data_IF_887446826268
#
_entry.id   IF_887446826268
#
_cell.length_a   1.000
_cell.length_b   1.000
_cell.length_c   1.000
_cell.angle_alpha   90.00
_cell.angle_beta   90.00
_cell.angle_gamma   90.00
#
_symmetry.space_group_name_H-M   'P 1'
#
loop_
_entity.id
_entity.type
_entity.pdbx_description
1 polymer ?
#
# COMPACT_ATOMS: atom_id res chain seq x y z
N UNK A 1 -8.92 19.48 8.65
CA UNK A 1 -7.23 19.08 8.73
C UNK A 1 -6.44 19.68 9.84
N UNK A 2 -6.01 18.19 10.82
CA UNK A 2 -5.91 18.41 12.22
C UNK A 2 -3.90 18.55 12.31
N UNK A 3 -3.47 18.19 11.21
CA UNK A 3 -2.14 17.99 10.77
C UNK A 3 -1.67 18.53 9.80
N UNK A 4 -0.75 19.35 9.28
CA UNK A 4 -0.33 19.97 7.58
C UNK A 4 0.61 19.01 7.75
N UNK A 5 1.14 18.63 5.77
CA UNK A 5 2.24 17.80 5.26
C UNK A 5 3.39 19.27 5.79
N UNK A 6 4.16 18.36 6.23
CA UNK A 6 5.87 19.40 6.19
C UNK A 6 6.73 18.60 5.03
N UNK A 7 7.00 19.55 4.06
CA UNK A 7 8.13 19.68 2.85
C UNK A 7 7.20 18.59 1.96
N UNK A 8 7.53 18.32 0.71
CA UNK A 8 7.43 18.12 -0.51
C UNK A 8 6.69 16.49 -0.92
N UNK A 9 7.93 15.55 0.21
CA UNK A 9 7.26 13.87 0.22
C UNK A 9 6.65 14.27 1.62
N UNK A 10 5.40 14.81 1.84
CA UNK A 10 4.25 14.28 2.98
C UNK A 10 2.85 14.65 2.62
N UNK A 11 1.88 14.25 3.34
CA UNK A 11 0.58 14.63 3.35
C UNK A 11 -0.15 15.05 4.48
N UNK A 12 -1.14 15.87 4.21
CA UNK A 12 -2.10 16.30 5.54
C UNK A 12 -2.51 14.82 6.06
N UNK A 13 -2.80 15.49 6.99
CA UNK A 13 -3.89 14.45 7.94
C UNK A 13 -5.22 15.63 8.41
N UNK A 14 -6.18 14.57 7.95
CA UNK A 14 -7.31 15.41 8.13
C UNK A 14 -8.08 14.64 9.78
N UNK A 15 -8.87 15.11 10.19
CA UNK A 15 -9.89 14.47 11.33
C UNK A 15 -10.71 13.47 10.41
N UNK A 16 -11.20 12.15 10.90
CA UNK A 16 -11.91 11.21 10.94
C UNK A 16 -13.46 11.48 11.42
N UNK A 17 -13.46 12.14 12.23
CA UNK A 17 -14.34 12.27 13.20
C UNK A 17 -14.97 13.52 13.80
N UNK A 18 -16.09 13.48 14.39
CA UNK A 18 -16.57 14.64 14.85
C UNK A 18 -16.04 14.57 16.36
N UNK A 19 -15.71 15.43 17.18
CA UNK A 19 -15.72 15.67 18.56
C UNK A 19 -14.42 16.50 19.11
N UNK A 20 -13.73 16.24 20.32
CA UNK A 20 -13.20 17.45 21.40
C UNK A 20 -11.75 16.80 20.75
N UNK A 21 -10.85 17.66 20.82
CA UNK A 21 -9.10 16.81 20.79
C UNK A 21 -9.14 16.51 22.41
N UNK A 22 -8.27 15.64 23.20
CA UNK A 22 -7.90 15.31 24.56
C UNK A 22 -6.54 15.52 24.55
N UNK A 23 -5.85 15.24 24.06
CA UNK A 23 -4.61 14.90 24.06
C UNK A 23 -3.84 15.22 22.37
N UNK A 24 -2.60 15.64 22.49
CA UNK A 24 -1.84 16.11 21.62
C UNK A 24 0.10 15.43 21.92
N UNK A 25 0.12 14.60 21.62
CA UNK A 25 1.17 13.75 22.11
C UNK A 25 1.82 12.71 21.33
N UNK A 26 2.42 11.75 22.42
CA UNK A 26 3.41 10.33 21.19
C UNK A 26 2.77 9.00 22.17
N UNK A 27 2.23 8.33 20.98
CA UNK A 27 1.11 6.72 21.13
C UNK A 27 2.03 5.89 20.84
N UNK A 28 2.22 4.47 21.19
CA UNK A 28 2.77 3.68 20.26
C UNK A 28 1.87 3.20 19.21
N UNK A 29 2.51 2.92 17.98
CA UNK A 29 1.90 2.71 16.95
C UNK A 29 2.28 0.75 16.72
N UNK A 30 1.51 0.57 15.97
CA UNK A 30 1.05 -0.81 15.97
C UNK A 30 2.48 -2.11 16.46
N UNK A 31 3.63 -1.10 15.30
CA UNK A 31 5.04 -1.60 15.89
C UNK A 31 5.19 -1.43 17.40
N UNK A 32 5.22 -0.80 18.11
CA UNK A 32 5.19 -0.86 19.89
C UNK A 32 6.19 0.94 19.28
N UNK A 33 6.21 1.71 18.30
CA UNK A 33 7.60 2.50 18.02
C UNK A 33 6.52 3.88 18.51
N UNK A 34 7.06 4.81 19.13
CA UNK A 34 6.01 6.38 19.77
C UNK A 34 6.28 6.62 18.22
N UNK A 35 4.66 7.09 18.39
CA UNK A 35 4.94 8.21 17.08
C UNK A 35 3.76 9.38 17.73
N UNK A 36 3.92 10.30 16.80
CA UNK A 36 3.26 12.07 17.29
C UNK A 36 1.87 11.53 16.64
N UNK A 37 1.01 11.52 17.56
CA UNK A 37 -0.38 11.43 17.21
C UNK A 37 -1.37 12.74 18.52
N UNK A 38 -2.31 12.58 17.53
CA UNK A 38 -3.77 13.54 18.52
C UNK A 38 -4.94 12.49 18.58
N UNK A 39 -5.25 12.37 19.95
CA UNK A 39 -6.51 11.92 20.49
C UNK A 39 -7.59 12.45 20.30
N UNK A 40 -8.96 12.22 20.15
CA UNK A 40 -10.02 12.98 19.87
C UNK A 40 -11.01 12.13 20.67
N UNK A 41 -11.82 12.52 21.67
CA UNK A 41 -13.18 12.40 22.00
C UNK A 41 -14.32 12.16 20.84
N UNK A 42 -14.81 10.98 20.57
CA UNK A 42 -15.41 10.47 19.23
C UNK A 42 -17.10 11.37 19.93
N UNK A 43 -17.32 12.13 19.45
CA UNK A 43 -18.92 12.93 19.54
C UNK A 43 -19.99 13.57 18.54
N UNK A 44 -20.96 12.48 18.21
CA UNK A 44 -21.54 12.13 17.26
C UNK A 44 -21.10 11.93 15.88
N UNK A 45 -21.48 12.47 14.49
CA UNK A 45 -20.87 12.20 13.18
C UNK A 45 -21.25 13.55 12.04
N UNK A 46 -20.91 14.86 12.27
CA UNK A 46 -21.10 16.01 11.66
C UNK A 46 -20.23 15.81 10.49
N UNK A 47 -20.44 16.16 9.43
CA UNK A 47 -19.71 16.41 8.00
C UNK A 47 -19.52 17.66 8.02
N UNK A 48 -18.73 18.15 7.27
CA UNK A 48 -18.72 19.98 6.61
C UNK A 48 -19.13 19.42 5.66
N UNK A 49 -20.38 20.39 5.50
CA UNK A 49 -21.27 20.74 4.28
C UNK A 49 -20.55 20.77 2.89
N UNK A 50 -19.37 21.08 2.73
CA UNK A 50 -18.36 21.09 1.85
C UNK A 50 -18.17 20.01 1.37
N UNK A 51 -18.32 18.57 2.09
CA UNK A 51 -18.34 17.38 1.51
C UNK A 51 -19.53 16.77 0.72
N UNK A 52 -19.26 16.62 -0.25
CA UNK A 52 -20.35 15.87 -1.20
C UNK A 52 -20.76 14.34 -0.65
N UNK A 53 -22.19 14.01 0.20
CA UNK A 53 -22.27 11.98 1.12
C UNK A 53 -22.95 11.97 0.00
N UNK A 54 -23.60 12.08 -1.29
CA UNK A 54 -24.55 11.28 -2.14
C UNK A 54 -24.28 10.46 -2.72
N UNK A 55 -24.89 9.45 -2.67
CA UNK A 55 -24.39 8.56 -3.27
C UNK A 55 -23.92 8.51 -5.11
N UNK A 56 -24.87 9.89 -5.56
CA UNK A 56 -24.74 9.95 -7.42
C UNK A 56 -22.90 9.74 -7.63
N UNK A 57 -23.24 9.29 -9.39
CA UNK A 57 -21.76 9.70 -9.45
C UNK A 57 -21.15 10.42 -10.12
N UNK A 58 -20.53 11.09 -10.24
CA UNK A 58 -20.25 12.27 -10.89
C UNK A 58 -19.22 12.10 -11.96
N UNK A 59 -19.45 12.01 -13.05
CA UNK A 59 -18.57 11.54 -13.92
C UNK A 59 -17.65 12.71 -14.13
N UNK A 60 -18.12 13.85 -15.12
CA UNK A 60 -17.58 15.14 -15.61
C UNK A 60 -16.66 15.77 -14.08
N UNK A 61 -15.55 15.76 -14.81
CA UNK A 61 -14.51 16.63 -14.10
C UNK A 61 -13.85 17.57 -15.01
N UNK A 62 -14.44 19.20 -14.45
CA UNK A 62 -13.89 20.68 -15.33
C UNK A 62 -12.93 21.08 -14.60
N UNK A 63 -12.12 19.95 -13.47
CA UNK A 63 -10.91 20.66 -12.94
C UNK A 63 -9.26 21.10 -14.17
N UNK A 64 -8.55 21.68 -13.61
CA UNK A 64 -7.04 21.95 -14.82
C UNK A 64 -6.15 20.86 -13.65
N UNK A 65 -5.41 20.06 -14.56
CA UNK A 65 -4.26 19.38 -14.09
C UNK A 65 -3.74 19.69 -12.84
N UNK A 66 -3.48 21.09 -13.14
CA UNK A 66 -2.70 21.69 -11.64
C UNK A 66 -3.66 21.59 -10.29
N UNK A 67 -4.87 21.46 -10.46
CA UNK A 67 -6.52 22.20 -9.64
C UNK A 67 -6.77 20.69 -9.31
N UNK A 68 -6.24 19.59 -9.97
CA UNK A 68 -6.10 18.03 -9.39
C UNK A 68 -5.51 17.44 -8.46
N UNK A 69 -4.54 17.99 -8.41
CA UNK A 69 -3.17 18.01 -8.12
C UNK A 69 -3.37 18.55 -6.61
N UNK A 70 -3.39 20.22 -6.52
CA UNK A 70 -4.21 20.39 -5.39
C UNK A 70 -5.21 19.81 -4.71
N UNK A 71 -6.27 19.66 -4.95
CA UNK A 71 -7.10 19.04 -4.49
C UNK A 71 -6.59 17.79 -3.98
N UNK A 72 -5.60 16.64 -4.60
CA UNK A 72 -4.78 15.73 -4.38
C UNK A 72 -4.57 15.98 -2.84
N UNK A 73 -3.51 16.90 -2.87
CA UNK A 73 -2.48 17.07 -2.49
C UNK A 73 -3.59 17.61 -1.02
N UNK A 74 -4.28 18.59 -0.72
CA UNK A 74 -5.33 18.91 0.19
C UNK A 74 -5.98 17.93 0.91
N UNK A 75 -6.17 16.97 0.25
CA UNK A 75 -7.24 16.06 0.38
C UNK A 75 -6.22 14.81 1.50
N UNK A 76 -5.03 15.13 1.63
CA UNK A 76 -4.04 14.20 1.76
C UNK A 76 -4.08 12.47 1.47
N UNK A 77 -4.36 12.59 0.46
CA UNK A 77 -4.41 11.17 -0.78
C UNK A 77 -3.15 10.61 -1.01
N UNK A 78 -2.65 9.50 -0.48
CA UNK A 78 -1.48 8.73 -0.07
C UNK A 78 -1.85 7.06 -0.69
N UNK A 79 -0.65 6.83 -1.76
CA UNK A 79 -0.61 5.33 -2.12
C UNK A 79 -1.40 4.42 -0.67
N UNK A 80 -2.50 3.29 -0.95
CA UNK A 80 -2.89 2.94 -0.03
C UNK A 80 -2.74 1.38 -0.63
N UNK A 81 -1.85 1.00 -1.47
CA UNK A 81 -1.44 -0.16 -1.62
C UNK A 81 0.29 -0.75 -0.65
N UNK A 82 0.24 -0.10 0.34
CA UNK A 82 1.69 -0.66 1.06
C UNK A 82 1.90 0.26 1.17
N UNK A 83 3.07 1.24 0.76
CA UNK A 83 4.18 2.39 1.31
C UNK A 83 3.52 3.63 1.56
N UNK A 84 2.64 4.12 1.56
CA UNK A 84 1.90 5.42 1.70
C UNK A 84 2.52 6.11 1.17
N UNK A 85 2.83 6.27 0.20
CA UNK A 85 3.42 7.55 -0.77
C UNK A 85 2.44 8.56 -1.19
N UNK A 86 2.91 9.87 -1.13
CA UNK A 86 2.13 10.71 -1.58
C UNK A 86 1.69 10.98 -3.04
N UNK A 87 0.35 10.76 -3.25
CA UNK A 87 -0.09 10.81 -4.87
C UNK A 87 0.22 11.72 -5.04
N UNK A 88 -0.11 13.03 -5.03
CA UNK A 88 0.30 14.62 -5.71
C UNK A 88 1.57 14.66 -6.12
N UNK A 89 2.65 13.43 -5.30
CA UNK A 89 4.16 13.84 -5.57
C UNK A 89 4.52 13.21 -6.71
N UNK A 90 3.69 11.58 -7.27
CA UNK A 90 3.75 10.72 -8.09
C UNK A 90 3.26 11.36 -8.91
N UNK A 91 1.98 12.47 -9.17
CA UNK A 91 1.71 13.49 -10.31
C UNK A 91 2.57 14.50 -10.55
N UNK A 92 3.44 14.71 -10.00
CA UNK A 92 4.32 16.04 -10.24
C UNK A 92 5.78 15.47 -11.15
N UNK A 93 5.16 15.20 -12.64
CA UNK A 93 6.40 14.35 -13.23
C UNK A 93 7.57 15.56 -13.24
N UNK A 94 8.89 14.78 -12.75
CA UNK A 94 10.39 16.05 -12.66
C UNK A 94 10.28 16.43 -14.54
N UNK A 95 10.83 17.80 -14.29
CA UNK A 95 11.46 18.03 -14.90
C UNK A 95 12.27 17.60 -16.14
N UNK A 96 12.27 17.17 -17.52
CA UNK A 96 12.97 15.95 -18.31
C UNK A 96 12.47 15.05 -18.21
N UNK A 97 11.49 14.68 -17.81
CA UNK A 97 10.65 13.13 -17.51
C UNK A 97 9.35 13.76 -18.23
N UNK A 98 8.65 12.24 -18.66
CA UNK A 98 7.19 12.33 -19.67
C UNK A 98 6.24 10.93 -19.13
N UNK A 99 5.02 11.24 -18.18
CA UNK A 99 4.81 10.14 -18.07
C UNK A 99 3.51 9.62 -19.80
N UNK A 100 3.56 8.37 -19.76
CA UNK A 100 3.22 7.80 -20.76
C UNK A 100 1.97 6.77 -20.54
N UNK A 101 1.89 6.31 -19.94
CA UNK A 101 1.12 5.43 -19.06
C UNK A 101 0.68 5.70 -17.58
N UNK A 102 -0.58 5.87 -17.19
CA UNK A 102 -0.87 5.32 -16.05
C UNK A 102 -1.51 3.87 -16.02
N UNK A 103 -1.48 3.19 -14.67
CA UNK A 103 -1.23 1.83 -14.29
C UNK A 103 -1.60 1.66 -12.90
N UNK A 104 -3.44 1.47 -13.28
CA UNK A 104 -4.21 1.06 -11.69
C UNK A 104 -3.62 -0.58 -11.38
N UNK A 105 -3.20 -0.63 -10.29
CA UNK A 105 -2.75 -1.85 -9.43
C UNK A 105 -4.19 -1.90 -8.48
N UNK A 106 -4.86 -3.43 -8.97
CA UNK A 106 -5.98 -3.72 -8.67
C UNK A 106 -5.57 -5.50 -8.50
N UNK A 107 -4.22 -6.06 -8.50
CA UNK A 107 -3.36 -7.20 -8.47
C UNK A 107 -3.77 -7.94 -7.39
N UNK A 108 -3.57 -7.13 -6.25
CA UNK A 108 -4.20 -7.85 -4.70
C UNK A 108 -3.46 -9.13 -4.51
N UNK A 109 -2.04 -9.38 -4.57
CA UNK A 109 -1.37 -10.78 -4.65
C UNK A 109 -0.83 -11.07 -3.24
N UNK A 110 -0.85 -10.22 -2.16
CA UNK A 110 -0.71 -10.53 -0.80
C UNK A 110 -1.94 -11.68 -0.20
N UNK A 111 -1.64 -12.94 -0.28
CA UNK A 111 -2.83 -13.59 0.51
C UNK A 111 -3.42 -13.65 1.51
N UNK A 112 -4.85 -13.72 1.76
CA UNK A 112 -6.17 -13.53 2.62
C UNK A 112 -6.40 -12.03 2.22
N UNK A 113 -6.03 -11.04 2.01
CA UNK A 113 -6.49 -9.49 1.06
C UNK A 113 -7.03 -9.73 0.21
N UNK A 114 -8.22 -8.78 0.63
CA UNK A 114 -9.53 -8.76 -0.70
C UNK A 114 -10.00 -7.43 -0.74
N UNK A 115 -9.50 -6.53 0.12
CA UNK A 115 -10.36 -5.39 0.69
C UNK A 115 -10.19 -4.43 -1.26
N UNK A 116 -8.98 -4.61 -1.96
CA UNK A 116 -9.46 -3.94 -3.10
C UNK A 116 -10.10 -4.78 -4.32
N UNK A 117 -10.27 -6.03 -4.39
CA UNK A 117 -11.47 -7.14 -5.19
C UNK A 117 -12.56 -6.26 -4.58
N UNK A 118 -13.05 -6.09 -3.49
CA UNK A 118 -14.44 -5.48 -2.86
C UNK A 118 -14.54 -4.32 -3.47
N UNK A 119 -13.41 -3.55 -3.39
CA UNK A 119 -13.50 -1.72 -4.20
C UNK A 119 -13.97 -1.94 -5.65
N UNK A 120 -12.64 -2.99 -6.43
CA UNK A 120 -13.51 -2.95 -7.65
C UNK A 120 -14.37 -3.48 -8.47
N UNK A 121 -15.36 -4.28 -7.33
CA UNK A 121 -16.65 -4.89 -7.42
C UNK A 121 -17.58 -3.83 -7.21
N UNK A 122 -17.41 -3.21 -6.16
CA UNK A 122 -18.82 -2.22 -5.43
C UNK A 122 -18.32 -0.88 -5.56
N UNK A 123 -17.11 -0.85 -5.86
CA UNK A 123 -16.95 1.30 -6.61
C UNK A 123 -16.37 1.22 -7.50
N UNK A 124 -16.37 0.00 -8.91
CA UNK A 124 -15.49 0.20 -9.55
C UNK A 124 -16.15 1.51 -10.52
N UNK A 125 -17.30 2.31 -10.98
CA UNK A 125 -17.84 2.77 -11.73
C UNK A 125 -16.94 4.57 -11.17
N UNK A 126 -16.95 4.74 -9.69
CA UNK A 126 -16.13 5.75 -9.20
C UNK A 126 -14.64 5.58 -9.22
N UNK A 127 -13.88 4.27 -9.24
CA UNK A 127 -12.82 3.80 -9.69
C UNK A 127 -12.72 4.19 -10.89
N UNK A 128 -13.57 4.19 -11.65
CA UNK A 128 -12.76 4.17 -13.63
C UNK A 128 -13.15 5.73 -13.80
N UNK A 129 -14.06 6.77 -13.08
CA UNK A 129 -13.90 7.75 -12.81
C UNK A 129 -12.50 8.45 -12.47
N UNK A 130 -11.84 7.70 -11.23
CA UNK A 130 -10.62 8.57 -11.03
C UNK A 130 -9.57 7.65 -11.48
N UNK A 131 -9.83 6.86 -12.39
CA UNK A 131 -8.51 7.10 -13.08
C UNK A 131 -9.02 7.20 -14.21
N UNK A 132 -9.49 8.03 -14.96
CA UNK A 132 -9.66 9.26 -15.77
C UNK A 132 -9.01 10.50 -15.97
N UNK A 133 -9.35 10.72 -14.23
CA UNK A 133 -9.58 11.91 -13.14
C UNK A 133 -7.29 12.16 -13.17
N UNK A 134 -6.82 10.50 -12.62
CA UNK A 134 -5.72 10.50 -12.73
C UNK A 134 -4.89 10.75 -14.09
N UNK A 135 -5.59 9.91 -15.25
CA UNK A 135 -5.17 10.22 -16.44
C UNK A 135 -5.25 11.55 -17.15
N UNK A 136 -5.95 12.58 -16.93
CA UNK A 136 -5.88 13.90 -17.07
C UNK A 136 -4.72 14.99 -16.36
N UNK A 137 -4.74 14.11 -14.72
CA UNK A 137 -3.86 14.89 -14.22
C UNK A 137 -2.14 14.56 -14.90
N UNK A 138 -1.96 13.17 -15.26
CA UNK A 138 -0.57 12.86 -16.07
C UNK A 138 -0.51 13.50 -17.44
N UNK A 139 -2.01 14.22 -17.77
CA UNK A 139 -1.74 14.26 -19.33
C UNK A 139 -1.56 13.13 -20.03
N UNK A 140 -1.80 12.07 -19.66
CA UNK A 140 -1.73 10.11 -20.27
C UNK A 140 -2.90 10.06 -20.95
N UNK A 141 -2.50 9.22 -22.25
CA UNK A 141 -3.92 9.03 -23.55
C UNK A 141 -3.94 7.29 -23.06
N UNK A 142 -3.29 6.54 -22.17
CA UNK A 142 -3.46 5.38 -21.95
C UNK A 142 -4.01 5.44 -20.48
N UNK A 143 -4.53 4.39 -20.31
CA UNK A 143 -4.48 3.85 -18.62
C UNK A 143 -4.89 2.10 -18.38
N UNK A 144 -4.23 1.38 -18.13
CA UNK A 144 -4.84 0.06 -18.04
C UNK A 144 -5.19 -0.42 -16.22
N UNK A 145 -5.89 -1.19 -16.27
CA UNK A 145 -5.88 -1.81 -14.18
C UNK A 145 -5.53 -2.76 -14.26
N UNK A 146 -4.59 -3.70 -14.21
CA UNK A 146 -3.95 -4.83 -13.51
C UNK A 146 -4.96 -5.67 -12.94
N UNK A 147 -5.33 -6.65 -13.12
CA UNK A 147 -6.29 -7.85 -12.01
C UNK A 147 -5.58 -9.48 -11.97
N UNK A 148 -4.91 -10.07 -10.88
CA UNK A 148 -4.95 -11.35 -11.67
C UNK A 148 -6.26 -12.39 -12.16
N UNK A 149 -6.26 -13.15 -12.78
CA UNK A 149 -6.82 -13.82 -13.30
C UNK A 149 -8.01 -14.83 -11.72
N UNK A 150 -7.27 -14.70 -11.03
CA UNK A 150 -8.15 -15.36 -9.73
C UNK A 150 -9.71 -14.64 -9.08
N UNK A 151 -9.41 -13.36 -9.89
CA UNK A 151 -10.57 -12.62 -9.54
C UNK A 151 -11.75 -11.88 -10.90
N UNK A 152 -11.89 -13.29 -11.54
CA UNK A 152 -12.81 -13.32 -12.80
C UNK A 152 -13.98 -12.47 -12.73
N UNK A 153 -14.47 -11.99 -12.21
CA UNK A 153 -15.69 -11.30 -11.29
C UNK A 153 -15.65 -9.81 -11.40
N UNK A 154 -14.42 -9.27 -11.18
CA UNK A 154 -13.82 -8.02 -11.35
C UNK A 154 -13.41 -7.81 -12.82
N UNK A 155 -12.92 -8.35 -13.26
CA UNK A 155 -12.30 -8.81 -14.58
C UNK A 155 -13.41 -8.07 -15.42
N UNK A 156 -14.04 -9.11 -15.46
CA UNK A 156 -15.58 -8.68 -16.04
C UNK A 156 -17.11 -7.53 -15.94
N UNK A 157 -16.54 -7.62 -14.27
CA UNK A 157 -17.27 -6.31 -13.83
C UNK A 157 -16.65 -4.89 -14.28
N UNK A 158 -15.49 -4.47 -14.26
CA UNK A 158 -14.76 -3.57 -14.93
C UNK A 158 -14.58 -3.53 -16.18
N UNK A 159 -14.82 -4.48 -16.91
CA UNK A 159 -14.61 -4.51 -18.61
C UNK A 159 -16.22 -3.87 -19.39
N UNK A 160 -17.00 -4.54 -18.28
CA UNK A 160 -18.10 -3.59 -18.48
C UNK A 160 -18.27 -2.52 -18.59
N UNK A 161 -17.83 -1.82 -17.21
CA UNK A 161 -17.94 -0.87 -16.85
C UNK A 161 -16.96 0.12 -17.63
N UNK A 162 -15.87 -0.22 -18.44
CA UNK A 162 -14.96 0.65 -19.24
C UNK A 162 -15.20 0.74 -20.31
N UNK A 163 -16.43 0.02 -20.80
CA UNK A 163 -16.91 0.17 -22.35
C UNK A 163 -16.76 1.88 -22.81
N UNK A 164 -17.25 2.20 -21.91
CA UNK A 164 -17.63 4.06 -21.73
C UNK A 164 -16.00 4.61 -21.48
N UNK A 165 -15.12 4.70 -21.84
CA UNK A 165 -13.72 4.98 -21.38
C UNK A 165 -13.13 4.00 -22.07
N UNK A 166 -12.30 4.67 -23.94
CA UNK A 166 -11.78 3.64 -24.84
C UNK A 166 -10.69 3.96 -24.39
N UNK A 167 -10.02 4.85 -23.71
CA UNK A 167 -8.88 4.45 -22.99
C UNK A 167 -8.16 3.98 -22.14
N UNK A 168 -8.98 3.36 -21.42
CA UNK A 168 -9.11 2.82 -19.98
C UNK A 168 -9.14 1.19 -20.71
N UNK A 169 -7.94 0.31 -20.42
CA UNK A 169 -7.72 -1.21 -20.84
C UNK A 169 -7.88 -2.01 -19.38
N UNK A 170 -8.85 -3.04 -18.87
CA UNK A 170 -8.60 -3.99 -17.98
C UNK A 170 -7.57 -5.12 -18.55
N UNK A 171 -6.67 -5.45 -18.01
CA UNK A 171 -5.41 -6.63 -18.52
C UNK A 171 -5.52 -7.45 -17.40
N UNK A 172 -5.86 -8.52 -17.60
CA UNK A 172 -5.89 -10.03 -16.84
C UNK A 172 -4.20 -10.33 -16.42
N UNK A 173 -3.99 -10.69 -15.75
CA UNK A 173 -2.35 -10.87 -15.41
C UNK A 173 -2.58 -12.63 -14.58
N UNK A 174 -1.29 -13.39 -14.78
CA UNK A 174 -1.46 -14.09 -14.29
C UNK A 174 -0.87 -14.20 -12.51
N UNK A 175 -1.43 -15.27 -11.72
CA UNK A 175 -1.71 -15.27 -10.37
C UNK A 175 -0.29 -15.81 -9.77
N UNK A 176 0.50 -14.60 -9.95
CA UNK A 176 2.02 -14.70 -8.97
C UNK A 176 2.48 -13.81 -8.25
N UNK A 177 3.11 -14.40 -7.40
CA UNK A 177 3.40 -13.33 -6.36
C UNK A 177 4.57 -13.04 -6.46
N UNK A 178 5.18 -11.67 -6.47
CA UNK A 178 4.98 -10.89 -5.54
C UNK A 178 4.11 -9.91 -7.22
N UNK A 179 3.17 -10.50 -7.89
CA UNK A 179 2.65 -9.66 -9.12
C UNK A 179 2.04 -8.11 -8.85
N UNK A 180 1.43 -8.06 -8.14
CA UNK A 180 1.30 -6.62 -7.44
C UNK A 180 2.43 -5.49 -7.30
N UNK A 181 3.67 -5.80 -7.11
CA UNK A 181 4.77 -5.04 -6.96
C UNK A 181 4.92 -3.97 -7.77
N UNK A 182 5.16 -3.20 -7.84
CA UNK A 182 5.00 -2.17 -8.65
C UNK A 182 5.91 -1.94 -9.95
N UNK A 183 7.31 -2.70 -9.84
CA UNK A 183 8.23 -2.74 -10.67
C UNK A 183 7.87 -4.28 -11.79
N UNK A 184 7.12 -5.24 -11.19
CA UNK A 184 6.59 -6.67 -12.00
C UNK A 184 5.86 -6.37 -12.45
N UNK A 185 4.32 -4.86 -12.22
CA UNK A 185 3.50 -4.93 -12.74
C UNK A 185 3.39 -4.26 -13.96
N UNK A 186 4.53 -3.16 -13.87
CA UNK A 186 5.30 -2.18 -15.16
C UNK A 186 5.64 -3.14 -16.33
N UNK A 187 6.49 -4.46 -15.89
CA UNK A 187 6.69 -5.42 -16.95
C UNK A 187 5.95 -6.05 -17.11
N UNK A 188 4.60 -6.71 -16.64
CA UNK A 188 3.74 -7.29 -16.83
C UNK A 188 2.84 -6.59 -17.98
N UNK A 189 2.70 -5.24 -17.59
CA UNK A 189 1.53 -4.75 -18.32
C UNK A 189 2.27 -3.87 -19.37
N UNK A 190 3.14 -3.50 -19.54
CA UNK A 190 4.27 -2.76 -20.67
C UNK A 190 5.02 -3.71 -21.68
N UNK A 191 5.53 -4.43 -20.85
CA UNK A 191 7.07 -5.40 -21.13
C UNK A 191 8.19 -4.24 -21.02
N UNK A 192 8.00 -3.11 -20.17
CA UNK A 192 9.23 -2.47 -19.82
C UNK A 192 9.71 -2.61 -18.17
N UNK A 193 11.25 -2.59 -18.34
CA UNK A 193 11.80 -3.30 -16.80
C UNK A 193 12.41 -2.00 -16.58
N UNK A 194 12.15 -1.69 -15.23
CA UNK A 194 12.21 -0.43 -14.75
C UNK A 194 13.73 -0.53 -14.06
N UNK A 195 14.77 0.09 -14.53
CA UNK A 195 16.06 -0.40 -14.16
C UNK A 195 16.53 -0.51 -12.58
N UNK A 196 17.60 -0.75 -12.50
CA UNK A 196 17.91 -0.41 -10.64
C UNK A 196 18.30 0.73 -10.28
N UNK A 197 17.98 1.32 -9.36
CA UNK A 197 18.29 2.63 -8.54
C UNK A 197 16.59 3.26 -9.44
N UNK A 198 16.41 2.99 -10.77
CA UNK A 198 15.10 3.73 -11.26
C UNK A 198 13.69 4.08 -10.91
N UNK A 199 13.22 4.94 -11.22
CA UNK A 199 11.52 4.67 -10.32
C UNK A 199 10.39 4.34 -11.60
N UNK A 200 9.60 4.08 -11.70
CA UNK A 200 8.44 4.00 -12.80
C UNK A 200 8.39 4.96 -13.84
N UNK A 201 8.59 6.50 -13.22
CA UNK A 201 8.58 7.29 -14.15
C UNK A 201 9.86 7.72 -15.53
N UNK A 202 10.90 6.51 -14.77
CA UNK A 202 12.02 6.47 -16.00
C UNK A 202 11.93 5.41 -17.29
N UNK A 203 10.84 4.58 -17.18
CA UNK A 203 10.45 3.99 -17.55
C UNK A 203 8.93 4.54 -18.73
N UNK A 204 8.74 5.77 -18.44
CA UNK A 204 7.25 6.63 -18.69
C UNK A 204 6.12 5.81 -17.84
N UNK A 205 6.00 5.00 -16.74
CA UNK A 205 4.95 4.99 -15.94
C UNK A 205 4.87 5.47 -14.75
N UNK A 206 2.99 5.86 -14.49
CA UNK A 206 2.81 5.99 -13.03
C UNK A 206 1.84 4.96 -12.97
N UNK A 207 2.49 4.60 -11.27
CA UNK A 207 1.32 3.20 -10.82
C UNK A 207 0.70 3.90 -9.71
N UNK A 208 -0.69 3.35 -9.65
CA UNK A 208 -1.76 4.04 -8.55
C UNK A 208 -2.24 2.62 -7.89
N UNK A 209 -2.57 2.52 -6.39
CA UNK A 209 -3.74 1.17 -6.33
C UNK A 209 -4.95 1.69 -6.18
N UNK A 210 -5.67 0.56 -6.65
CA UNK A 210 -7.41 0.79 -6.63
C UNK A 210 -7.59 1.37 -5.58
N UNK A 211 -7.75 0.95 -4.73
CA UNK A 211 -8.40 2.04 -3.30
C UNK A 211 -7.63 3.35 -3.36
N UNK A 212 -6.30 3.86 -3.73
CA UNK A 212 -5.78 4.90 -4.02
C UNK A 212 -6.76 6.03 -4.92
N UNK A 213 -6.81 5.26 -6.12
CA UNK A 213 -7.77 5.87 -7.44
C UNK A 213 -9.56 6.29 -6.98
N UNK A 214 -10.01 5.41 -6.14
CA UNK A 214 -11.12 5.58 -5.50
C UNK A 214 -11.25 6.58 -4.78
N UNK A 215 -10.28 6.91 -3.80
CA UNK A 215 -9.73 7.91 -2.93
C UNK A 215 -9.62 9.19 -3.39
N UNK A 216 -9.58 9.27 -4.51
CA UNK A 216 -8.73 10.48 -5.74
C UNK A 216 -10.24 11.16 -6.55
N UNK A 217 -11.46 10.44 -6.67
CA UNK A 217 -12.41 10.20 -7.07
C UNK A 217 -13.10 10.47 -6.39
N UNK A 218 -13.10 10.55 -5.00
CA UNK A 218 -13.90 10.64 -3.57
C UNK A 218 -13.37 12.34 -3.53
N UNK A 219 -11.91 12.58 -3.27
CA UNK A 219 -11.20 13.74 -2.94
C UNK A 219 -11.65 14.91 -4.10
N UNK A 220 -11.42 14.34 -5.60
CA UNK A 220 -11.94 15.45 -6.50
C UNK A 220 -13.69 15.68 -6.81
N UNK A 221 -14.28 14.65 -6.93
CA UNK A 221 -15.65 14.73 -7.11
C UNK A 221 -16.73 15.08 -6.33
N UNK A 222 -16.15 14.40 -4.55
CA UNK A 222 -16.95 14.96 -3.76
C UNK A 222 -16.17 15.38 -2.23
N UNK A 223 -15.14 15.98 -2.67
CA UNK A 223 -14.09 17.22 -2.17
C UNK A 223 -13.73 16.92 -0.56
N UNK A 224 -13.84 15.35 -0.14
CA UNK A 224 -13.87 14.32 0.62
C UNK A 224 -12.29 14.10 0.82
N UNK A 225 -11.96 14.38 1.77
CA UNK A 225 -10.45 13.92 2.30
C UNK A 225 -10.28 12.14 2.76
N UNK A 226 -8.98 11.99 2.48
CA UNK A 226 -8.38 10.62 3.08
C UNK A 226 -8.63 10.51 4.55
N UNK A 227 -10.09 10.34 4.95
CA UNK A 227 -10.36 9.88 6.49
C UNK A 227 -11.01 8.43 6.48
N UNK A 228 -11.36 7.65 5.66
CA UNK A 228 -11.73 6.21 5.35
C UNK A 228 -10.87 5.58 4.47
N UNK A 229 -11.04 4.04 4.62
CA UNK A 229 -10.38 3.06 3.82
C UNK A 229 -10.81 1.78 3.68
N UNK A 230 -10.91 0.52 2.93
CA UNK A 230 -11.57 -0.80 3.06
C UNK A 230 -10.09 -1.18 3.77
N UNK A 231 -10.61 -2.25 5.01
CA UNK A 231 -9.61 -2.99 5.41
C UNK A 231 -9.96 -4.44 5.61
N UNK A 232 -9.28 -5.33 5.02
CA UNK A 232 -9.34 -6.72 5.22
C UNK A 232 -9.20 -7.27 6.97
N UNK A 233 -10.32 -7.65 7.36
CA UNK A 233 -9.93 -8.26 8.79
C UNK A 233 -10.41 -10.30 8.97
N UNK A 234 -9.43 -10.80 8.79
CA UNK A 234 -8.83 -11.79 8.32
C UNK A 234 -8.22 -13.02 9.04
N UNK A 235 -8.76 -14.52 8.96
CA UNK A 235 -7.61 -15.00 9.88
C UNK A 235 -8.48 -16.45 9.63
N UNK A 236 -7.33 -18.14 10.02
CA UNK A 236 -7.93 -18.88 9.87
C UNK A 236 -8.39 -19.14 11.17
N UNK A 237 -8.24 -18.67 12.15
CA UNK A 237 -9.12 -18.79 13.29
C UNK A 237 -10.56 -17.88 14.06
N UNK A 238 -10.70 -16.86 12.94
CA UNK A 238 -11.84 -16.24 13.54
C UNK A 238 -12.81 -16.70 12.97
N UNK A 239 -14.16 -16.13 13.83
CA UNK A 239 -14.94 -16.43 13.45
C UNK A 239 -15.96 -15.99 12.17
N UNK A 240 -15.83 -15.02 11.72
CA UNK A 240 -15.99 -13.90 11.11
C UNK A 240 -14.98 -12.92 10.66
N UNK A 241 -14.87 -13.63 9.03
CA UNK A 241 -14.28 -12.50 7.88
C UNK A 241 -14.39 -11.41 7.53
N UNK A 242 -14.39 -10.47 6.67
CA UNK A 242 -14.93 -8.89 6.59
C UNK A 242 -13.82 -8.38 5.60
N UNK A 243 -14.39 -7.38 5.03
CA UNK A 243 -14.01 -6.05 4.42
C UNK A 243 -14.85 -5.19 4.69
N UNK A 244 -14.01 -3.90 5.77
CA UNK A 244 -14.55 -3.27 6.51
C UNK A 244 -14.20 -1.87 5.97
N UNK A 245 -15.50 -1.25 5.63
CA UNK A 245 -15.22 0.30 5.61
C UNK A 245 -14.51 1.08 6.75
N UNK A 246 -13.88 1.42 7.39
CA UNK A 246 -13.06 1.99 8.43
C UNK A 246 -12.64 3.25 8.43
N UNK A 247 -12.62 4.07 9.88
CA UNK A 247 -12.24 5.51 9.73
C UNK A 247 -10.98 5.22 9.92
N UNK A 248 -10.39 6.50 9.88
CA UNK A 248 -8.50 6.22 9.98
C UNK A 248 -9.00 6.67 11.55
N UNK A 249 -7.66 6.31 12.10
CA UNK A 249 -7.82 6.04 13.72
C UNK A 249 -8.67 5.43 14.74
N UNK A 250 -9.42 4.64 14.07
CA UNK A 250 -9.90 3.60 14.48
C UNK A 250 -9.05 2.69 15.11
N UNK A 251 -9.04 2.13 16.78
CA UNK A 251 -8.19 1.35 16.87
C UNK A 251 -8.58 -0.23 16.44
N UNK A 252 -7.45 -0.85 16.76
CA UNK A 252 -7.05 -2.45 15.34
C UNK A 252 -7.67 -3.10 16.01
N UNK A 253 -7.93 -2.92 17.65
CA UNK A 253 -8.83 -4.11 18.84
C UNK A 253 -10.19 -4.11 18.09
N UNK A 254 -10.74 -2.58 18.09
CA UNK A 254 -12.05 -2.64 17.13
C UNK A 254 -12.49 -3.73 16.02
N UNK A 255 -11.74 -3.51 15.44
CA UNK A 255 -11.93 -4.29 14.04
C UNK A 255 -11.57 -5.65 14.48
N UNK A 256 -10.87 -6.34 15.33
CA UNK A 256 -10.47 -7.23 15.61
C UNK A 256 -12.05 -8.41 16.73
N UNK A 257 -12.83 -7.22 17.80
CA UNK A 257 -13.85 -7.41 18.27
C UNK A 257 -15.15 -7.37 16.83
N UNK A 258 -15.29 -6.36 16.08
CA UNK A 258 -16.38 -7.17 14.84
C UNK A 258 -16.19 -8.50 14.25
N UNK A 259 -15.12 -8.78 14.34
CA UNK A 259 -14.39 -10.16 13.48
C UNK A 259 -14.82 -11.73 14.80
N UNK A 260 -15.48 -11.18 15.68
CA UNK A 260 -15.45 -12.16 16.92
C UNK A 260 -14.96 -11.88 17.81
N UNK A 261 -14.14 -11.09 18.25
CA UNK A 261 -12.96 -10.82 19.14
C UNK A 261 -11.36 -12.20 18.91
N UNK A 262 -10.52 -11.67 19.74
CA UNK A 262 -9.49 -12.40 19.51
C UNK A 262 -9.36 -14.01 19.86
N UNK A 263 -9.55 -14.83 19.10
CA UNK A 263 -9.31 -16.07 19.34
C UNK A 263 -8.24 -16.86 20.43
N UNK A 264 -8.55 -17.42 21.24
CA UNK A 264 -7.23 -17.99 22.26
C UNK A 264 -6.31 -18.55 21.41
N UNK A 265 -6.24 -19.01 20.88
CA UNK A 265 -4.96 -19.90 19.93
C UNK A 265 -4.13 -18.97 18.81
N UNK A 266 -4.77 -17.42 18.70
CA UNK A 266 -3.98 -16.48 18.25
C UNK A 266 -2.52 -16.53 18.91
N UNK A 267 -1.27 -16.37 17.69
CA UNK A 267 -0.67 -16.50 18.28
C UNK A 267 0.61 -15.05 17.35
N UNK A 268 -0.44 -14.34 16.56
CA UNK A 268 0.52 -13.53 16.00
C UNK A 268 -0.60 -12.49 15.43
N UNK A 269 -0.88 -11.07 15.36
CA UNK A 269 -1.56 -10.42 14.75
C UNK A 269 -0.62 -9.78 13.39
N UNK A 270 -1.12 -9.42 12.67
CA UNK A 270 -0.21 -8.49 11.56
C UNK A 270 -1.05 -7.89 10.68
N UNK A 271 -0.57 -6.51 10.37
CA UNK A 271 -0.62 -5.31 9.85
C UNK A 271 -0.24 -6.09 8.59
N UNK A 272 -1.12 -5.44 7.45
CA UNK A 272 -0.99 -6.12 5.93
C UNK A 272 -1.67 -7.72 5.91
N UNK A 273 -0.86 -7.92 4.72
CA UNK A 273 -0.75 -9.54 4.21
C UNK A 273 0.52 -10.53 4.91
N UNK A 274 0.18 -11.96 4.63
CA UNK A 274 1.13 -12.54 5.42
C UNK A 274 2.66 -12.53 5.15
N UNK A 275 3.35 -12.08 4.03
CA UNK A 275 4.52 -11.94 3.06
C UNK A 275 4.97 -10.49 3.71
N UNK A 276 4.26 -9.95 3.26
CA UNK A 276 4.91 -8.12 3.60
C UNK A 276 4.51 -7.63 5.25
N UNK A 277 3.33 -7.94 5.75
CA UNK A 277 2.71 -7.23 6.61
C UNK A 277 4.16 -7.24 7.80
N UNK A 278 3.35 -6.70 8.82
CA UNK A 278 3.95 -6.57 10.26
C UNK A 278 3.45 -6.83 10.98
N UNK A 279 4.53 -7.23 12.20
CA UNK A 279 3.79 -8.08 13.46
C UNK A 279 2.93 -6.72 13.95
N UNK A 280 1.75 -6.82 14.97
CA UNK A 280 1.22 -6.00 15.74
C UNK A 280 1.82 -6.25 17.35
N UNK A 281 2.33 -5.25 17.85
CA UNK A 281 2.29 -5.23 18.80
C UNK A 281 1.36 -4.85 20.32
N UNK A 282 0.64 -3.85 19.40
CA UNK A 282 -0.22 -2.97 20.16
C UNK A 282 -1.35 -2.93 19.42
N UNK A 283 -2.11 -3.44 19.76
CA UNK A 283 -3.55 -3.98 19.41
C UNK A 283 -4.72 -2.38 19.02
N UNK A 284 -4.54 -1.49 20.23
CA UNK A 284 -4.96 -0.23 20.17
C UNK A 284 -4.48 0.46 19.94
N UNK A 285 -3.26 0.49 18.58
CA UNK A 285 -2.53 1.19 17.79
C UNK A 285 -3.87 1.62 16.71
N UNK A 286 -3.77 2.76 16.48
CA UNK A 286 -5.08 2.99 15.37
C UNK A 286 -4.87 2.41 13.44
N UNK A 287 -6.20 2.04 13.09
CA UNK A 287 -5.78 2.10 11.46
C UNK A 287 -5.07 3.46 11.23
N UNK A 288 -4.27 3.48 9.90
CA UNK A 288 -3.54 4.45 9.42
C UNK A 288 -4.19 3.94 7.99
N UNK A 289 -3.58 5.11 7.15
CA UNK A 289 -3.95 5.20 5.64
C UNK A 289 -2.90 3.90 4.97
N UNK A 290 -2.33 3.28 5.34
CA UNK A 290 -1.51 2.34 5.13
C UNK A 290 -2.00 0.83 5.47
N UNK A 291 -2.86 0.55 6.13
CA UNK A 291 -3.44 -0.27 6.95
C UNK A 291 -4.34 -0.91 6.05
N UNK A 292 -3.48 -2.28 5.06
CA UNK A 292 -4.85 -2.88 3.64
C UNK A 292 -5.11 -3.99 4.58
N UNK A 293 -4.82 -5.02 5.51
CA UNK A 293 -5.56 -5.81 6.25
C UNK A 293 -5.32 -6.28 7.80
N UNK A 294 -5.66 -6.80 8.60
CA UNK A 294 -5.55 -7.26 10.33
C UNK A 294 -6.00 -8.96 9.70
N UNK A 295 -4.80 -9.47 9.99
CA UNK A 295 -4.66 -10.77 9.48
C UNK A 295 -3.96 -11.64 11.37
N UNK A 296 -5.18 -12.20 11.74
CA UNK A 296 -4.97 -13.47 13.19
C UNK A 296 -4.23 -14.28 12.60
N UNK A 297 -3.34 -14.61 13.03
CA UNK A 297 -2.49 -16.41 12.95
C UNK A 297 -2.27 -17.00 14.02
N UNK A 298 -2.90 -18.12 13.92
CA UNK A 298 -3.02 -19.13 14.84
C UNK A 298 -1.45 -19.73 15.86
N UNK A 299 -1.34 -20.05 17.00
CA UNK A 299 -0.54 -19.95 17.22
C UNK A 299 0.43 -21.16 16.79
N UNK A 300 -0.02 -22.21 16.61
CA UNK A 300 0.78 -23.28 15.36
C UNK A 300 1.48 -22.57 14.20
N UNK A 301 0.63 -21.35 13.68
CA UNK A 301 1.29 -20.95 12.32
C UNK A 301 2.36 -19.78 12.54
N UNK A 302 2.75 -19.14 13.83
CA UNK A 302 3.30 -18.40 14.40
C UNK A 302 4.38 -18.35 14.52
N UNK A 303 4.72 -19.40 15.47
CA UNK A 303 6.13 -19.74 15.59
C UNK A 303 7.18 -19.90 14.58
N UNK A 304 8.04 -19.29 14.78
CA UNK A 304 9.12 -19.14 14.29
C UNK A 304 10.25 -21.01 14.31
N UNK A 305 10.45 -21.25 13.46
CA UNK A 305 11.33 -22.76 13.45
C UNK A 305 12.51 -22.07 13.86
N UNK A 306 13.57 -22.99 14.84
CA UNK A 306 14.94 -21.94 14.95
C UNK A 306 15.66 -22.12 13.43
N UNK A 307 16.40 -20.91 13.28
CA UNK A 307 17.50 -21.04 12.63
C UNK A 307 19.11 -22.13 12.20
N UNK A 308 19.32 -22.57 11.29
CA UNK A 308 20.12 -23.47 11.11
C UNK A 308 21.04 -22.65 10.39
N UNK A 309 22.35 -23.59 10.04
CA UNK A 309 23.37 -23.10 9.06
C UNK A 309 22.55 -22.82 7.46
N UNK A 310 23.63 -22.16 6.40
CA UNK A 310 22.90 -22.00 5.45
C UNK A 310 23.61 -23.06 4.83
N UNK A 311 23.00 -23.67 4.15
CA UNK A 311 23.21 -24.87 3.04
C UNK A 311 23.43 -24.67 1.71
N UNK A 312 23.52 -23.09 1.18
CA UNK A 312 24.05 -22.56 0.21
C UNK A 312 23.42 -23.44 -1.14
N UNK A 313 21.78 -23.55 -0.74
CA UNK A 313 20.98 -24.13 -1.92
C UNK A 313 20.34 -23.46 -3.03
N UNK A 314 20.55 -21.98 -2.94
CA UNK A 314 20.45 -20.80 -3.62
C UNK A 314 19.00 -20.45 -4.24
N UNK A 315 18.18 -21.24 -3.43
CA UNK A 315 16.39 -21.09 -3.75
C UNK A 315 16.04 -20.13 -3.31
N UNK A 316 16.44 -19.03 -2.28
CA UNK A 316 16.38 -17.63 -2.07
C UNK A 316 16.53 -16.78 -3.21
N UNK A 317 17.98 -17.02 -4.49
CA UNK A 317 18.31 -16.31 -5.59
C UNK A 317 17.57 -16.77 -6.67
N UNK A 318 16.74 -18.13 -6.30
CA UNK A 318 15.89 -18.20 -7.26
C UNK A 318 14.54 -17.84 -7.54
N UNK A 319 14.09 -17.38 -6.31
CA UNK A 319 12.64 -16.82 -6.03
C UNK A 319 12.66 -15.21 -6.08
N UNK A 320 13.40 -14.69 -6.10
CA UNK A 320 13.97 -13.37 -6.03
C UNK A 320 13.34 -12.73 -7.38
N UNK A 321 12.38 -12.23 -7.07
CA UNK A 321 12.06 -11.15 -8.15
C UNK A 321 12.21 -10.31 -8.58
N UNK A 322 13.64 -9.42 -7.61
CA UNK A 322 14.63 -8.70 -8.29
C UNK A 322 16.01 -9.38 -8.98
N UNK A 323 16.44 -10.55 -9.16
CA UNK A 323 17.25 -11.05 -9.34
C UNK A 323 18.41 -10.83 -8.08
N UNK A 324 18.23 -10.69 -7.23
CA UNK A 324 19.19 -10.07 -5.83
C UNK A 324 19.62 -11.66 -5.47
N UNK A 325 20.86 -11.87 -4.35
CA UNK A 325 21.66 -12.79 -3.73
C UNK A 325 20.54 -12.37 -2.31
N UNK A 326 19.61 -12.28 -1.81
CA UNK A 326 19.39 -12.75 0.00
C UNK A 326 20.01 -13.51 0.67
N UNK A 327 20.44 -14.68 0.63
CA UNK A 327 21.76 -14.87 1.78
C UNK A 327 23.01 -13.99 1.65
N UNK A 328 23.13 -13.69 0.61
CA UNK A 328 24.51 -12.58 0.53
C UNK A 328 24.07 -11.63 1.37
N UNK A 329 23.59 -10.77 1.24
CA UNK A 329 22.93 -9.58 2.14
C UNK A 329 22.36 -9.94 3.38
N UNK A 330 21.88 -10.98 3.62
CA UNK A 330 21.89 -11.67 4.95
C UNK A 330 23.06 -11.82 5.46
N UNK A 331 23.62 -12.45 5.17
CA UNK A 331 25.49 -12.33 5.75
C UNK A 331 26.04 -11.07 5.77
N UNK A 332 26.18 -10.24 5.16
CA UNK A 332 26.64 -8.75 5.28
C UNK A 332 25.79 -8.02 6.17
N UNK A 333 24.46 -7.87 5.99
CA UNK A 333 23.64 -7.55 7.29
C UNK A 333 23.95 -7.77 8.82
N UNK A 334 23.92 -9.20 9.14
CA UNK A 334 24.46 -9.47 10.07
C UNK A 334 26.29 -9.13 10.62
N UNK A 335 26.72 -9.03 10.09
CA UNK A 335 27.89 -8.22 9.95
C UNK A 335 28.11 -6.64 9.83
N UNK A 336 27.30 -6.03 10.08
CA UNK A 336 27.20 -4.88 9.70
C UNK A 336 28.09 -4.06 8.70
N UNK A 337 27.78 -4.59 7.49
CA UNK A 337 29.20 -4.44 6.56
C UNK A 337 28.07 -4.05 5.51
N UNK A 338 27.78 -2.54 6.00
CA UNK A 338 26.94 -1.43 5.01
C UNK A 338 27.52 -1.25 3.51
N UNK A 339 28.92 -0.80 3.35
CA UNK A 339 29.31 -0.97 2.12
C UNK A 339 28.79 -1.93 1.21
N UNK A 340 29.28 -3.11 1.40
CA UNK A 340 28.85 -4.35 0.99
C UNK A 340 27.77 -4.99 0.48
N UNK A 341 26.24 -4.37 1.39
CA UNK A 341 25.02 -3.98 1.32
C UNK A 341 24.34 -3.32 0.07
N UNK A 342 25.57 -2.26 -0.03
CA UNK A 342 25.16 -1.43 -0.87
C UNK A 342 25.64 -1.72 -2.63
N UNK A 343 26.61 -2.18 -2.43
CA UNK A 343 27.62 -2.75 -3.67
C UNK A 343 26.64 -4.00 -4.28
N UNK A 344 25.88 -4.70 -3.38
CA UNK A 344 25.11 -5.54 -3.68
C UNK A 344 23.49 -5.48 -3.58
N UNK A 345 23.21 -4.16 -4.06
CA UNK A 345 21.89 -3.77 -4.79
C UNK A 345 21.20 -3.46 -3.58
N UNK A 346 21.02 -3.76 -2.03
CA UNK A 346 20.06 -3.83 -1.46
C UNK A 346 18.66 -3.02 -1.61
N UNK A 347 19.12 -1.84 -1.94
CA UNK A 347 18.24 -0.91 -2.19
C UNK A 347 17.13 -0.81 -3.04
N UNK A 348 17.31 -2.11 -3.88
CA UNK A 348 16.46 -2.47 -5.37
C UNK A 348 15.64 -3.74 -4.49
N UNK A 349 15.60 -4.32 -3.44
CA UNK A 349 14.76 -5.04 -2.67
C UNK A 349 13.76 -4.67 -2.19
N UNK A 350 12.37 -5.13 -2.64
CA UNK A 350 10.98 -5.05 -2.61
C UNK A 350 10.59 -5.10 -1.65
N UNK A 351 11.54 -6.13 -0.35
CA UNK A 351 10.66 -6.98 0.70
C UNK A 351 9.79 -7.72 0.56
N UNK A 352 9.33 -7.94 -0.50
CA UNK A 352 8.17 -9.01 -0.71
C UNK A 352 8.02 -10.75 -0.05
N UNK A 353 9.52 -10.60 0.76
CA UNK A 353 9.38 -12.33 2.01
C UNK A 353 10.21 -13.17 0.93
N UNK A 354 9.79 -13.55 -0.31
CA UNK A 354 9.77 -14.72 -0.87
C UNK A 354 11.42 -15.71 -0.52
N UNK A 355 12.22 -14.91 -0.75
CA UNK A 355 13.07 -15.33 0.28
C UNK A 355 13.94 -16.01 1.21
N UNK A 356 12.55 -15.47 2.29
CA UNK A 356 12.25 -15.84 4.12
C UNK A 356 11.28 -17.10 3.78
N UNK A 357 10.40 -17.26 3.11
CA UNK A 357 9.35 -17.91 2.96
C UNK A 357 9.68 -19.59 2.14
N UNK A 358 10.64 -19.37 1.61
CA UNK A 358 11.50 -20.45 0.41
C UNK A 358 12.66 -20.85 1.37
N UNK A 359 12.96 -20.88 2.55
CA UNK A 359 14.43 -20.43 3.42
C UNK A 359 14.31 -22.20 3.73
N UNK A 360 14.99 -23.25 3.59
CA UNK A 360 14.74 -24.45 4.64
C UNK A 360 15.34 -24.90 5.06
N UNK A 361 16.43 -23.72 5.69
CA UNK A 361 17.35 -23.29 7.08
C UNK A 361 16.74 -22.24 7.80
N UNK A 362 15.35 -21.92 8.00
CA UNK A 362 14.52 -20.88 8.02
C UNK A 362 14.97 -19.45 8.76
N UNK A 363 16.36 -19.13 7.94
CA UNK A 363 16.49 -17.74 8.31
C UNK A 363 15.81 -16.77 8.33
N UNK A 364 15.84 -16.04 8.70
CA UNK A 364 14.96 -14.79 9.55
C UNK A 364 15.89 -13.41 7.74
N UNK A 365 15.91 -13.95 6.91
CA UNK A 365 16.34 -13.67 5.39
C UNK A 365 15.72 -11.67 5.63
N UNK A 366 14.35 -11.90 5.38
CA UNK A 366 13.57 -10.30 5.65
C UNK A 366 14.07 -9.57 6.25
N UNK A 367 14.15 -10.00 7.64
CA UNK A 367 14.55 -9.24 8.93
C UNK A 367 15.72 -8.47 9.12
N UNK A 368 16.75 -9.20 8.54
CA UNK A 368 18.05 -8.84 8.76
C UNK A 368 18.09 -7.65 7.07
N UNK A 369 17.35 -8.11 5.66
CA UNK A 369 17.76 -7.44 4.50
C UNK A 369 16.83 -6.05 5.33
N UNK A 370 15.63 -6.18 6.18
CA UNK A 370 15.16 -4.35 6.05
C UNK A 370 16.12 -3.93 7.03
N UNK A 371 16.38 -4.04 8.32
CA UNK A 371 17.81 -4.03 8.85
C UNK A 371 18.47 -3.07 7.83
N UNK A 372 19.47 -4.09 6.94
CA UNK A 372 20.42 -3.44 6.79
C UNK A 372 20.52 -2.15 5.40
N UNK A 373 19.14 -2.39 4.32
CA UNK A 373 18.00 -1.39 3.92
C UNK A 373 17.89 0.11 4.56
N UNK A 374 17.75 -0.63 5.15
CA UNK A 374 17.10 1.42 6.51
C UNK A 374 18.75 1.56 6.95
N UNK A 375 19.58 0.97 6.86
CA UNK A 375 21.06 1.50 7.70
C UNK A 375 21.39 2.22 6.46
N UNK A 376 21.46 1.30 4.97
CA UNK A 376 21.92 1.52 3.58
C UNK A 376 21.52 3.02 3.74
N UNK A 377 20.19 2.99 3.41
CA UNK A 377 19.40 4.44 3.14
C UNK A 377 19.61 5.63 3.74
N UNK A 378 20.17 5.33 5.17
CA UNK A 378 21.16 6.97 6.00
C UNK A 378 21.99 6.91 5.60
N UNK A 379 22.65 5.82 5.70
CA UNK A 379 24.26 6.45 4.76
C UNK A 379 24.23 7.38 3.26
N UNK A 380 23.56 6.76 2.43
CA UNK A 380 23.14 7.42 1.39
C UNK A 380 22.96 9.12 1.46
N UNK A 381 21.75 9.08 2.27
CA UNK A 381 20.67 10.25 2.87
C UNK A 381 21.82 11.64 3.62
N UNK A 382 22.93 10.70 4.13
CA UNK A 382 24.29 11.73 4.50
C UNK A 382 24.94 11.90 3.71
N UNK A 383 25.35 10.87 2.93
CA UNK A 383 26.16 11.44 1.74
C UNK A 383 25.68 12.45 0.76
N UNK A 384 24.55 12.26 0.31
CA UNK A 384 23.70 13.38 -0.72
C UNK A 384 23.82 14.92 0.10
N UNK A 385 23.77 14.97 1.53
CA UNK A 385 23.73 16.11 2.43
C UNK A 385 25.75 17.03 2.70
N UNK A 386 25.76 16.65 1.87
CA UNK A 386 27.48 16.66 1.90
C UNK A 386 27.68 17.68 0.79
#
# INVERSE_FOLDING_TARGET
MISAADGFVSANVHSSVSGTVTAVGEVPDAGGVRRPAITIAVEGDQWLDIIDRSESLVKECHLTRDEIITRIKNAGIVGMGGATFPTHVKLSVPVGKKAEFLIVNGVECEPFLTADHRVMLERGAEMLVGTDILSRALGVDKAYIGIENNKPDAIEHLRQLSAGYPDIEVVPLRVRYPQGGEKQLIEAVLGREVPSGGLPIDVGAVVQNAGTTLAVYEAVQKNKPLIERVVTVTGRAMSRTANLKVRIGTPISSLIEYGGGMPEDTGKIVNGGPMMGRAVANPEAPVTKGTSGILLIRRKGSVRKTPQSCIKCAKCVGVCPMGLEPYLMYGFARRLRYEELEAVHITDCIECGCCSYTCPAYLPLLDYIRLGKSEVAKILRARKAR
#
